data_IF_447636906465
#
_entry.id   IF_447636906465
#
_cell.length_a   1.000
_cell.length_b   1.000
_cell.length_c   1.000
_cell.angle_alpha   90.00
_cell.angle_beta   90.00
_cell.angle_gamma   90.00
#
_symmetry.space_group_name_H-M   'P 1'
#
loop_
_entity.id
_entity.type
_entity.pdbx_description
1 polymer ?
#
# COMPACT_ATOMS: atom_id res chain seq x y z
N UNK A 1 16.51 -14.69 23.53
CA UNK A 1 17.38 -14.87 24.43
C UNK A 1 18.95 -14.94 24.44
N UNK A 2 19.27 -14.60 23.77
CA UNK A 2 20.78 -15.21 22.85
C UNK A 2 21.81 -13.87 23.24
N UNK A 3 21.25 -13.00 23.58
CA UNK A 3 22.88 -11.98 24.13
C UNK A 3 22.72 -11.34 25.66
N UNK A 4 21.15 -10.94 25.90
CA UNK A 4 20.91 -9.93 27.09
C UNK A 4 19.99 -10.87 28.17
N UNK A 5 20.45 -10.32 29.11
CA UNK A 5 20.14 -11.07 30.34
C UNK A 5 18.31 -11.10 30.42
N UNK A 6 17.80 -12.04 30.76
CA UNK A 6 16.42 -12.49 30.86
C UNK A 6 15.60 -11.41 31.38
N UNK A 7 16.16 -10.34 32.17
CA UNK A 7 15.63 -9.34 32.62
C UNK A 7 15.74 -7.55 31.77
N UNK A 8 16.31 -7.96 30.88
CA UNK A 8 16.48 -6.81 29.79
C UNK A 8 15.17 -7.30 28.59
N UNK A 9 14.85 -8.35 28.78
CA UNK A 9 14.12 -9.07 27.40
C UNK A 9 13.10 -8.80 27.88
N UNK A 10 12.23 -9.23 29.48
CA UNK A 10 11.25 -8.81 30.10
C UNK A 10 11.02 -7.16 30.37
N UNK A 11 12.02 -6.26 30.23
CA UNK A 11 11.34 -5.10 30.40
C UNK A 11 11.54 -4.39 29.16
N UNK A 12 11.73 -4.97 27.23
CA UNK A 12 11.65 -5.09 26.60
C UNK A 12 9.97 -5.36 26.20
N UNK A 13 9.89 -6.79 26.31
CA UNK A 13 8.63 -7.60 26.02
C UNK A 13 7.49 -6.55 26.84
N UNK A 14 7.23 -5.97 27.98
CA UNK A 14 6.53 -5.09 28.19
C UNK A 14 5.89 -3.76 27.26
N UNK A 15 6.69 -3.23 26.93
CA UNK A 15 6.57 -2.20 25.58
C UNK A 15 5.50 -2.62 24.90
N UNK A 16 5.73 -4.19 23.93
CA UNK A 16 4.88 -4.70 23.33
C UNK A 16 3.20 -5.29 23.38
N UNK A 17 2.51 -5.26 22.80
CA UNK A 17 0.98 -5.15 23.28
C UNK A 17 0.84 -7.42 22.92
N UNK A 18 1.74 -7.68 22.03
CA UNK A 18 1.87 -8.98 21.86
C UNK A 18 2.90 -9.90 21.46
N UNK A 19 3.36 -10.38 21.64
CA UNK A 19 4.60 -11.47 21.81
C UNK A 19 4.74 -12.52 20.51
N UNK A 20 5.51 -12.06 19.64
CA UNK A 20 5.73 -12.89 18.70
C UNK A 20 6.37 -13.85 18.41
N UNK A 21 6.34 -14.82 17.88
CA UNK A 21 7.20 -16.35 18.01
C UNK A 21 6.66 -17.11 16.24
N UNK A 22 8.17 -17.39 15.59
CA UNK A 22 7.93 -17.53 14.33
C UNK A 22 8.50 -19.12 14.52
N UNK A 23 8.12 -20.34 12.97
CA UNK A 23 8.70 -21.62 12.73
C UNK A 23 10.01 -21.43 13.40
N UNK A 24 10.40 -22.68 13.91
CA UNK A 24 12.45 -22.79 13.85
C UNK A 24 12.61 -22.72 12.70
N UNK A 25 11.96 -23.34 11.46
CA UNK A 25 12.82 -23.14 9.87
C UNK A 25 12.82 -22.07 9.44
N UNK A 26 12.26 -20.57 10.18
CA UNK A 26 12.53 -19.23 9.97
C UNK A 26 14.08 -19.09 10.08
N UNK A 27 14.51 -19.74 10.92
CA UNK A 27 15.93 -19.13 11.77
C UNK A 27 17.11 -19.87 11.31
N UNK A 28 16.85 -20.19 9.60
CA UNK A 28 18.09 -21.07 9.41
C UNK A 28 19.32 -20.25 9.47
N UNK A 29 19.20 -18.90 8.69
CA UNK A 29 20.07 -18.01 8.98
C UNK A 29 20.84 -17.27 10.24
N UNK A 30 20.41 -18.04 11.64
CA UNK A 30 20.50 -17.86 12.90
C UNK A 30 21.80 -18.76 12.77
N UNK A 31 22.07 -20.36 12.19
CA UNK A 31 22.70 -21.18 12.28
C UNK A 31 24.13 -21.05 11.72
N UNK A 32 23.90 -20.09 9.74
CA UNK A 32 25.02 -19.83 9.33
C UNK A 32 26.22 -19.07 10.23
N UNK A 33 25.36 -17.80 10.96
CA UNK A 33 25.65 -17.06 11.67
C UNK A 33 26.57 -17.82 12.75
N UNK A 34 26.27 -18.87 13.06
CA UNK A 34 27.46 -19.69 14.53
C UNK A 34 26.25 -19.26 15.45
N UNK A 35 25.51 -18.13 15.60
CA UNK A 35 24.75 -17.83 16.67
C UNK A 35 23.94 -18.73 17.32
N UNK A 36 23.26 -19.58 16.92
CA UNK A 36 22.71 -21.13 17.40
C UNK A 36 23.85 -22.70 16.83
N UNK A 37 23.67 -22.89 18.20
CA UNK A 37 24.52 -24.25 17.84
C UNK A 37 23.69 -25.14 17.38
N UNK A 38 22.40 -25.41 17.47
CA UNK A 38 21.95 -26.88 17.53
C UNK A 38 19.98 -26.66 17.26
N UNK A 39 19.05 -26.64 16.81
CA UNK A 39 18.02 -26.75 16.36
C UNK A 39 17.06 -27.05 18.03
N UNK A 40 17.73 -27.89 18.73
CA UNK A 40 17.04 -27.82 20.39
C UNK A 40 17.67 -26.70 21.20
N UNK A 41 18.49 -25.34 20.81
CA UNK A 41 19.03 -24.50 21.32
C UNK A 41 17.76 -23.11 20.80
N UNK A 42 17.40 -23.57 20.04
CA UNK A 42 16.45 -22.71 18.88
C UNK A 42 15.41 -23.01 19.41
N UNK A 43 14.38 -24.25 19.76
CA UNK A 43 13.35 -25.00 20.02
C UNK A 43 13.63 -24.15 21.79
N UNK A 44 14.13 -24.42 22.45
CA UNK A 44 14.71 -23.71 24.23
C UNK A 44 14.55 -22.31 24.06
N UNK A 45 15.08 -21.50 22.74
CA UNK A 45 15.09 -20.00 23.12
C UNK A 45 13.48 -19.62 22.77
N UNK A 46 12.58 -20.51 21.87
CA UNK A 46 10.93 -20.30 20.91
C UNK A 46 10.41 -20.42 22.64
N UNK A 47 10.59 -21.60 23.17
CA UNK A 47 9.96 -22.03 25.33
C UNK A 47 9.98 -21.14 25.74
N UNK A 48 11.44 -20.41 26.01
CA UNK A 48 11.63 -19.47 26.58
C UNK A 48 11.00 -17.61 26.63
N UNK A 49 10.69 -17.58 25.23
CA UNK A 49 9.91 -16.44 24.52
C UNK A 49 8.09 -16.81 25.07
N UNK A 50 7.71 -18.18 24.94
CA UNK A 50 6.72 -18.41 25.08
C UNK A 50 5.91 -18.11 26.55
N UNK A 51 6.96 -18.98 27.51
CA UNK A 51 7.02 -18.44 28.71
C UNK A 51 7.16 -17.06 29.06
N UNK A 52 7.69 -16.22 28.95
CA UNK A 52 8.38 -14.58 29.06
C UNK A 52 6.75 -14.03 28.71
N UNK A 53 5.94 -14.60 27.40
CA UNK A 53 4.90 -14.37 27.40
C UNK A 53 3.41 -14.84 28.56
N UNK A 54 3.58 -15.51 29.06
CA UNK A 54 2.77 -15.81 29.76
C UNK A 54 2.97 -15.64 31.42
N UNK A 55 4.23 -15.18 31.42
CA UNK A 55 5.01 -14.48 33.12
C UNK A 55 4.39 -13.18 33.08
N UNK A 56 4.36 -12.28 31.46
CA UNK A 56 4.02 -11.38 31.60
C UNK A 56 2.31 -10.87 31.39
N UNK A 57 1.57 -12.23 31.09
CA UNK A 57 -0.13 -12.09 30.84
C UNK A 57 0.00 -11.47 29.50
N UNK A 58 0.28 -11.68 28.44
CA UNK A 58 0.47 -11.25 27.12
C UNK A 58 0.26 -12.50 26.09
N UNK A 59 -0.35 -12.27 24.85
CA UNK A 59 -0.69 -13.35 23.84
C UNK A 59 0.32 -13.15 23.03
N UNK A 60 0.90 -14.65 23.18
CA UNK A 60 2.34 -15.19 22.51
C UNK A 60 1.27 -15.43 21.16
N UNK A 61 1.49 -14.59 19.56
CA UNK A 61 1.17 -15.45 18.40
C UNK A 61 2.14 -15.69 17.36
N UNK A 62 1.99 -17.11 17.12
CA UNK A 62 2.17 -17.77 15.86
C UNK A 62 2.40 -16.93 14.69
N UNK A 63 3.29 -16.67 13.97
CA UNK A 63 3.26 -15.60 12.64
C UNK A 63 4.31 -16.60 12.04
N UNK A 64 4.09 -16.62 10.30
CA UNK A 64 4.81 -17.19 9.49
C UNK A 64 5.69 -16.34 8.83
N UNK A 65 5.80 -14.91 8.67
CA UNK A 65 6.29 -13.99 8.22
C UNK A 65 6.90 -14.27 7.01
N UNK A 66 5.51 -14.53 6.29
CA UNK A 66 4.86 -14.97 5.25
C UNK A 66 5.48 -13.53 3.84
N UNK A 67 6.20 -13.90 2.78
CA UNK A 67 7.07 -13.42 1.55
C UNK A 67 6.50 -13.57 0.54
N UNK A 68 5.66 -15.18 0.33
CA UNK A 68 5.82 -15.59 -0.68
C UNK A 68 4.41 -16.78 -0.70
N UNK A 69 3.75 -16.90 -1.13
CA UNK A 69 2.23 -18.11 -1.47
C UNK A 69 2.68 -19.55 -1.00
N UNK A 70 3.61 -20.01 -2.01
CA UNK A 70 3.87 -21.35 -2.00
C UNK A 70 5.21 -21.82 -1.33
N UNK A 71 5.55 -22.90 -1.61
CA UNK A 71 7.15 -23.29 -0.66
C UNK A 71 7.82 -23.24 -2.56
N UNK A 72 7.76 -23.48 -3.94
CA UNK A 72 8.30 -22.86 -4.91
C UNK A 72 8.79 -21.35 -5.15
N UNK A 73 7.50 -20.81 -4.31
CA UNK A 73 7.91 -19.71 -5.48
C UNK A 73 9.15 -19.16 -4.46
N UNK A 74 9.82 -19.43 -3.63
CA UNK A 74 10.86 -19.03 -2.53
C UNK A 74 12.18 -18.63 -4.09
N UNK A 75 11.93 -19.04 -5.25
CA UNK A 75 13.21 -19.14 -6.15
C UNK A 75 13.02 -17.55 -6.70
N UNK A 76 11.70 -17.11 -6.81
CA UNK A 76 10.90 -15.85 -7.48
C UNK A 76 12.00 -14.78 -6.55
N UNK A 77 11.38 -15.03 -5.32
CA UNK A 77 12.67 -13.87 -4.27
C UNK A 77 13.97 -13.73 -4.26
N UNK A 78 14.41 -15.00 -4.51
CA UNK A 78 15.78 -15.37 -4.63
C UNK A 78 16.28 -14.58 -5.82
N UNK A 79 15.65 -14.80 -6.55
CA UNK A 79 15.92 -14.17 -7.91
C UNK A 79 15.76 -12.86 -7.77
N UNK A 80 14.90 -11.85 -7.28
CA UNK A 80 14.90 -10.59 -7.05
C UNK A 80 15.91 -9.79 -5.90
N UNK A 81 16.37 -10.83 -4.97
CA UNK A 81 17.36 -10.77 -4.27
C UNK A 81 18.74 -10.50 -5.26
N UNK A 82 19.04 -11.51 -5.48
CA UNK A 82 20.06 -11.05 -6.38
C UNK A 82 20.20 -10.50 -7.22
N UNK A 83 18.99 -9.73 -7.89
CA UNK A 83 19.13 -8.81 -8.77
C UNK A 83 19.85 -7.28 -7.69
N UNK A 84 19.98 -7.28 -6.58
CA UNK A 84 20.13 -6.04 -5.91
C UNK A 84 21.69 -6.13 -5.63
N UNK A 85 22.04 -5.82 -6.46
CA UNK A 85 23.79 -5.95 -6.14
C UNK A 85 23.92 -4.66 -4.63
N UNK A 86 25.06 -5.53 -3.77
CA UNK A 86 25.14 -5.20 -2.24
C UNK A 86 24.15 -5.62 -1.35
N UNK A 87 23.17 -5.90 -1.73
CA UNK A 87 21.88 -6.62 -0.54
C UNK A 87 23.04 -7.74 0.37
N UNK A 88 22.61 -7.62 1.52
CA UNK A 88 23.64 -8.22 2.80
C UNK A 88 22.93 -9.81 2.54
N UNK A 89 21.53 -9.79 2.39
CA UNK A 89 20.54 -11.40 2.27
C UNK A 89 21.13 -11.82 0.92
N UNK A 90 21.88 -11.58 0.08
CA UNK A 90 22.29 -12.49 -1.24
C UNK A 90 23.92 -13.66 -0.36
N UNK A 91 24.28 -13.41 0.57
CA UNK A 91 25.45 -13.79 1.17
C UNK A 91 24.64 -15.13 2.00
N UNK A 92 23.21 -14.90 2.48
CA UNK A 92 22.95 -15.69 3.79
C UNK A 92 21.74 -16.86 2.59
N UNK A 93 21.40 -17.96 3.82
CA UNK A 93 20.61 -19.09 3.18
C UNK A 93 19.23 -18.15 3.58
N UNK A 94 18.43 -17.90 2.87
CA UNK A 94 16.89 -17.28 3.04
C UNK A 94 16.04 -18.32 3.61
N UNK A 95 15.43 -18.35 4.06
CA UNK A 95 14.44 -19.28 5.10
C UNK A 95 13.30 -19.06 4.34
N UNK A 96 12.92 -20.69 3.94
CA UNK A 96 11.36 -20.49 3.11
C UNK A 96 10.35 -20.26 3.94
N UNK A 97 9.67 -18.74 3.76
CA UNK A 97 8.92 -17.84 4.27
C UNK A 97 7.10 -18.30 3.37
N UNK A 98 6.65 -19.31 2.89
CA UNK A 98 5.50 -19.58 2.02
C UNK A 98 4.51 -19.35 3.39
N UNK A 99 3.36 -19.37 2.89
CA UNK A 99 2.09 -18.93 3.15
C UNK A 99 1.36 -20.26 4.05
N UNK A 100 2.01 -20.51 5.14
CA UNK A 100 1.60 -21.75 5.69
C UNK A 100 0.05 -22.06 6.18
N UNK A 101 0.06 -23.62 6.33
CA UNK A 101 -1.37 -24.12 6.75
C UNK A 101 -1.79 -23.55 8.29
N UNK A 102 -2.67 -23.80 8.61
CA UNK A 102 -2.66 -24.01 9.91
C UNK A 102 -2.11 -25.62 10.83
N UNK A 103 -2.17 -26.36 9.67
CA UNK A 103 -1.97 -27.80 9.93
C UNK A 103 0.09 -27.66 10.01
N UNK A 104 0.20 -26.92 9.04
CA UNK A 104 1.43 -27.08 8.75
C UNK A 104 2.48 -26.66 10.08
N UNK A 105 1.75 -25.08 10.51
CA UNK A 105 2.10 -24.04 11.99
C UNK A 105 1.63 -24.84 12.80
N UNK A 106 0.69 -25.74 12.97
CA UNK A 106 0.03 -26.69 14.79
C UNK A 106 1.62 -27.54 14.47
N UNK A 107 1.80 -28.45 13.64
CA UNK A 107 3.40 -29.18 13.16
C UNK A 107 4.64 -28.39 13.92
N UNK A 108 4.41 -27.68 13.17
CA UNK A 108 5.70 -26.57 13.37
C UNK A 108 6.26 -26.15 14.92
N UNK A 109 4.84 -26.12 16.00
CA UNK A 109 5.11 -25.72 17.24
C UNK A 109 4.84 -27.04 18.29
N UNK A 110 4.86 -28.24 17.58
CA UNK A 110 4.49 -29.30 18.17
C UNK A 110 4.90 -29.49 19.91
N UNK A 111 6.47 -29.25 19.31
CA UNK A 111 7.37 -29.03 20.37
C UNK A 111 6.99 -28.46 22.13
N UNK A 112 5.97 -27.88 21.40
CA UNK A 112 5.34 -27.04 22.96
C UNK A 112 4.35 -27.66 23.12
N UNK A 113 3.96 -28.13 22.89
CA UNK A 113 1.81 -29.71 23.75
C UNK A 113 1.03 -28.69 22.90
N UNK A 114 0.45 -29.93 22.77
CA UNK A 114 -1.18 -29.51 21.71
C UNK A 114 -2.36 -28.36 22.29
N UNK A 115 -2.24 -28.02 23.56
CA UNK A 115 -2.49 -27.11 24.13
C UNK A 115 -2.02 -25.93 23.51
N UNK A 116 -0.74 -25.67 24.35
CA UNK A 116 -0.14 -24.48 23.58
C UNK A 116 0.15 -24.08 22.36
N UNK A 117 -0.26 -25.10 21.47
CA UNK A 117 0.11 -24.94 19.96
C UNK A 117 -0.88 -24.03 19.56
N UNK A 118 -2.15 -25.07 20.10
CA UNK A 118 -3.55 -24.37 19.40
C UNK A 118 -3.57 -23.14 20.24
N UNK A 119 -3.59 -22.61 21.46
CA UNK A 119 -3.43 -21.42 21.97
C UNK A 119 -3.19 -20.28 20.95
N UNK A 120 -1.46 -20.16 20.53
CA UNK A 120 -0.36 -19.73 19.85
C UNK A 120 -0.78 -19.57 18.49
N UNK A 121 -1.27 -20.49 17.68
CA UNK A 121 -1.61 -20.93 16.06
C UNK A 121 -2.97 -20.42 15.99
N UNK A 122 -4.00 -20.39 17.31
CA UNK A 122 -4.79 -20.59 15.94
C UNK A 122 -6.03 -19.41 17.31
N UNK A 123 -5.76 -19.40 18.90
CA UNK A 123 -6.80 -18.66 19.87
C UNK A 123 -5.80 -17.69 19.87
N UNK A 124 -4.84 -17.16 20.33
CA UNK A 124 -4.57 -15.69 20.59
C UNK A 124 -4.58 -15.22 19.04
N UNK A 125 -3.71 -15.36 17.78
CA UNK A 125 -3.74 -14.53 16.35
C UNK A 125 -5.47 -14.26 15.97
N UNK A 126 -6.63 -15.25 16.42
CA UNK A 126 -8.02 -15.14 16.60
C UNK A 126 -8.33 -14.04 17.38
N UNK A 127 -8.17 -14.20 18.46
CA UNK A 127 -8.56 -13.15 19.62
C UNK A 127 -7.60 -11.82 19.19
N UNK A 128 -6.64 -11.56 18.38
CA UNK A 128 -5.99 -10.12 18.00
C UNK A 128 -6.78 -9.62 16.88
N UNK A 129 -6.95 -10.54 16.30
CA UNK A 129 -7.77 -10.25 14.89
C UNK A 129 -9.17 -9.41 15.24
N UNK A 130 -10.24 -9.88 15.86
CA UNK A 130 -11.52 -9.83 16.36
C UNK A 130 -11.26 -8.87 17.14
N UNK A 131 -10.00 -8.21 17.40
CA UNK A 131 -10.33 -6.91 18.18
C UNK A 131 -9.68 -5.65 17.21
N UNK A 132 -9.31 -6.18 16.11
CA UNK A 132 -8.80 -4.58 14.86
C UNK A 132 -10.58 -4.27 14.46
N UNK A 133 -10.36 -3.37 14.26
CA UNK A 133 -11.88 -2.92 13.61
C UNK A 133 -11.26 -2.98 11.83
N UNK A 134 -13.06 -2.76 11.14
CA UNK A 134 -12.88 -2.51 9.70
C UNK A 134 -12.47 -1.10 9.33
N UNK A 135 -10.68 -1.14 8.75
CA UNK A 135 -10.24 0.08 8.51
C UNK A 135 -10.68 -0.24 6.96
N UNK A 136 -11.21 0.97 6.13
CA UNK A 136 -10.75 1.56 5.25
C UNK A 136 -9.12 2.26 4.61
N UNK A 137 -8.47 1.46 3.94
CA UNK A 137 -7.47 2.02 3.79
C UNK A 137 -7.32 3.54 2.36
N UNK A 138 -8.74 3.09 1.40
CA UNK A 138 -8.65 4.00 0.54
C UNK A 138 -10.89 5.27 1.38
N UNK A 139 -10.51 6.32 0.83
CA UNK A 139 -11.48 6.70 1.35
C UNK A 139 -12.67 6.45 -0.53
N UNK A 140 -13.80 6.43 -0.20
CA UNK A 140 -14.99 5.89 -0.98
C UNK A 140 -15.22 7.40 -1.82
N UNK A 141 -15.18 8.49 -1.08
CA UNK A 141 -16.03 9.43 -1.98
C UNK A 141 -14.33 10.26 -2.91
N UNK A 142 -14.58 10.79 -4.08
CA UNK A 142 -14.40 11.86 -4.42
C UNK A 142 -13.87 13.03 -4.26
N UNK A 143 -12.36 13.52 -3.75
CA UNK A 143 -12.52 14.37 -3.12
C UNK A 143 -11.99 15.96 -4.03
N UNK A 144 -12.43 16.17 -4.62
CA UNK A 144 -12.16 17.05 -6.32
C UNK A 144 -11.79 18.38 -5.18
N UNK A 145 -10.61 19.27 -5.78
CA UNK A 145 -10.25 20.32 -5.38
C UNK A 145 -11.09 21.27 -4.65
N UNK A 146 -10.81 22.40 -3.81
CA UNK A 146 -11.90 23.14 -2.89
C UNK A 146 -12.32 23.99 -4.37
N UNK A 147 -13.62 24.12 -4.17
CA UNK A 147 -14.37 25.08 -5.22
C UNK A 147 -12.98 26.63 -4.92
N UNK A 148 -13.07 26.68 -6.13
CA UNK A 148 -12.65 28.39 -6.62
C UNK A 148 -13.98 29.61 -6.65
N UNK A 149 -14.13 29.90 -5.62
CA UNK A 149 -15.22 30.90 -6.41
C UNK A 149 -14.91 30.96 -7.65
N UNK A 150 -16.25 31.32 -8.68
CA UNK A 150 -16.68 31.67 -9.77
C UNK A 150 -15.45 30.68 -10.81
N UNK A 151 -15.02 29.33 -10.71
CA UNK A 151 -14.56 28.64 -11.57
C UNK A 151 -15.74 27.93 -12.37
N UNK A 152 -16.64 27.81 -12.16
CA UNK A 152 -18.23 27.18 -12.69
C UNK A 152 -18.29 27.85 -14.06
N UNK A 153 -18.24 29.20 -13.40
CA UNK A 153 -18.69 30.57 -14.40
C UNK A 153 -17.44 30.77 -15.54
N UNK A 154 -16.39 31.22 -15.16
CA UNK A 154 -15.30 31.34 -15.78
C UNK A 154 -14.85 30.17 -17.05
N UNK A 155 -15.06 29.17 -16.62
CA UNK A 155 -15.05 27.73 -17.51
C UNK A 155 -16.06 27.66 -18.66
N UNK A 156 -17.11 28.09 -18.53
CA UNK A 156 -18.55 28.57 -19.51
C UNK A 156 -17.95 29.72 -20.16
N UNK A 157 -17.98 30.81 -19.56
CA UNK A 157 -17.39 31.91 -20.13
C UNK A 157 -16.14 32.06 -20.96
N UNK A 158 -15.33 30.98 -20.59
CA UNK A 158 -13.82 30.35 -21.79
C UNK A 158 -14.54 29.35 -22.86
N UNK A 159 -15.41 28.67 -22.80
CA UNK A 159 -15.78 27.59 -23.73
C UNK A 159 -16.37 27.84 -24.82
N UNK A 160 -17.49 29.13 -24.25
CA UNK A 160 -18.41 29.81 -25.21
C UNK A 160 -17.03 31.11 -26.05
N UNK A 161 -16.32 31.69 -25.36
CA UNK A 161 -15.91 32.87 -26.04
C UNK A 161 -14.97 32.17 -26.91
N UNK A 162 -14.31 31.27 -27.04
CA UNK A 162 -13.53 30.11 -27.62
C UNK A 162 -14.36 29.57 -29.30
N UNK A 163 -15.51 28.94 -28.39
CA UNK A 163 -16.70 28.86 -29.50
C UNK A 163 -16.98 29.86 -30.75
N UNK A 164 -17.70 30.99 -30.32
CA UNK A 164 -17.57 32.40 -30.95
C UNK A 164 -16.24 32.61 -31.73
N UNK A 165 -14.82 32.54 -30.98
CA UNK A 165 -13.97 33.01 -31.72
C UNK A 165 -13.69 31.97 -33.10
N UNK A 166 -13.91 30.68 -33.41
CA UNK A 166 -13.56 29.66 -34.30
C UNK A 166 -15.21 29.65 -35.43
N UNK A 167 -16.36 29.53 -34.50
CA UNK A 167 -17.25 29.40 -35.33
C UNK A 167 -18.14 30.69 -35.89
N UNK A 168 -17.43 31.68 -35.27
CA UNK A 168 -19.05 32.92 -35.28
C UNK A 168 -20.28 32.97 -34.45
N UNK A 169 -20.20 34.06 -34.28
CA UNK A 169 -21.74 34.69 -33.82
C UNK A 169 -22.68 34.77 -35.03
N UNK A 170 -23.67 33.87 -34.60
CA UNK A 170 -24.11 33.04 -34.05
C UNK A 170 -23.53 31.66 -34.27
N UNK A 171 -23.28 30.76 -33.07
CA UNK A 171 -23.11 29.51 -32.68
C UNK A 171 -23.82 28.27 -33.18
N UNK A 172 -23.24 27.29 -34.12
CA UNK A 172 -23.96 26.58 -35.01
C UNK A 172 -24.72 25.87 -34.31
N UNK A 173 -25.95 25.30 -33.85
CA UNK A 173 -26.89 24.48 -32.66
C UNK A 173 -26.03 23.12 -32.24
N UNK A 174 -25.26 22.56 -33.19
CA UNK A 174 -24.60 21.44 -33.00
C UNK A 174 -23.52 21.25 -31.94
N UNK A 175 -22.63 22.63 -32.35
CA UNK A 175 -21.99 23.25 -31.38
C UNK A 175 -22.08 23.28 -29.80
N UNK A 176 -22.92 24.09 -30.01
CA UNK A 176 -24.03 24.81 -28.54
C UNK A 176 -24.34 23.31 -28.00
N UNK A 177 -25.09 22.56 -28.40
CA UNK A 177 -25.63 21.32 -27.84
C UNK A 177 -24.60 20.94 -27.04
N UNK A 178 -23.64 20.58 -27.91
CA UNK A 178 -22.33 19.33 -27.03
C UNK A 178 -21.22 20.55 -26.10
N UNK A 179 -21.22 21.46 -25.89
CA UNK A 179 -20.95 22.24 -25.26
C UNK A 179 -21.75 22.26 -23.60
N UNK A 180 -23.23 22.34 -23.88
CA UNK A 180 -24.00 22.49 -22.86
C UNK A 180 -23.76 21.18 -21.93
N UNK A 181 -24.34 20.25 -22.82
CA UNK A 181 -23.65 18.55 -22.21
C UNK A 181 -22.58 17.91 -21.84
N UNK A 182 -21.50 18.58 -22.47
CA UNK A 182 -20.28 18.84 -21.19
C UNK A 182 -19.97 19.08 -20.31
N UNK A 183 -20.33 20.64 -20.36
CA UNK A 183 -19.91 21.42 -18.91
C UNK A 183 -20.76 21.22 -18.15
N UNK A 184 -21.91 20.47 -18.38
CA UNK A 184 -22.80 20.72 -17.28
C UNK A 184 -22.63 18.77 -16.71
N UNK A 185 -21.67 18.43 -17.18
CA UNK A 185 -20.90 16.68 -16.57
C UNK A 185 -20.29 17.34 -15.79
N UNK A 186 -19.14 18.42 -16.54
CA UNK A 186 -17.86 18.73 -15.53
C UNK A 186 -18.31 19.12 -14.93
N UNK A 187 -19.36 20.74 -14.49
CA UNK A 187 -19.66 21.50 -13.57
C UNK A 187 -20.19 20.36 -12.34
N UNK A 188 -21.06 19.34 -13.04
CA UNK A 188 -22.03 18.62 -11.92
C UNK A 188 -20.81 17.62 -11.12
N UNK A 189 -19.89 17.33 -11.69
CA UNK A 189 -19.22 16.10 -10.93
C UNK A 189 -17.72 17.02 -10.16
N UNK A 190 -17.77 18.47 -10.28
CA UNK A 190 -16.88 19.42 -9.56
C UNK A 190 -15.10 19.15 -10.38
N UNK A 191 -15.86 19.22 -11.47
CA UNK A 191 -14.33 18.96 -11.85
C UNK A 191 -13.78 20.18 -12.64
N UNK A 192 -14.50 21.24 -12.81
CA UNK A 192 -14.59 22.87 -13.28
C UNK A 192 -13.27 23.40 -13.20
N UNK A 193 -13.04 23.06 -11.24
CA UNK A 193 -11.51 24.39 -11.16
C UNK A 193 -10.33 23.18 -11.12
N UNK A 194 -10.42 21.91 -11.46
CA UNK A 194 -9.23 20.90 -12.66
C UNK A 194 -8.67 21.49 -13.76
N UNK A 195 -10.08 21.55 -14.78
CA UNK A 195 -10.17 21.93 -15.97
C UNK A 195 -9.41 23.55 -16.16
N UNK A 196 -9.89 24.38 -15.24
CA UNK A 196 -9.40 25.89 -15.24
C UNK A 196 -7.97 25.91 -14.57
N UNK A 197 -7.24 24.86 -14.05
CA UNK A 197 -5.95 25.21 -13.29
C UNK A 197 -5.25 24.62 -14.38
N UNK A 198 -6.02 23.42 -15.02
CA UNK A 198 -5.25 22.98 -16.23
C UNK A 198 -4.86 23.78 -17.69
N UNK A 199 -5.84 24.70 -18.03
CA UNK A 199 -6.21 25.81 -19.09
C UNK A 199 -4.79 26.85 -18.29
N UNK A 200 -4.48 27.07 -17.33
CA UNK A 200 -3.79 28.02 -16.35
C UNK A 200 -2.22 27.72 -16.96
N UNK A 201 -2.29 26.31 -16.69
CA UNK A 201 -0.72 25.56 -16.37
C UNK A 201 -0.45 25.59 -17.77
N UNK A 202 -1.31 25.72 -18.79
CA UNK A 202 -0.56 25.14 -20.18
C UNK A 202 -0.75 26.75 -21.13
N UNK A 203 -1.44 27.80 -20.56
CA UNK A 203 -1.39 28.87 -21.14
C UNK A 203 -0.11 29.66 -20.70
N UNK A 204 0.53 29.40 -19.56
CA UNK A 204 1.71 29.74 -18.90
C UNK A 204 2.68 28.95 -19.40
N UNK A 205 2.72 27.78 -19.66
CA UNK A 205 3.86 27.54 -20.17
C UNK A 205 4.22 27.52 -21.79
N UNK A 206 2.96 27.99 -22.56
CA UNK A 206 3.02 28.77 -23.83
C UNK A 206 3.81 30.06 -23.66
N UNK A 207 2.84 30.75 -22.72
CA UNK A 207 3.65 32.19 -22.60
C UNK A 207 5.17 32.45 -22.09
N UNK A 208 5.55 31.12 -21.55
CA UNK A 208 6.94 31.03 -21.37
C UNK A 208 7.74 30.59 -22.50
N UNK A 209 7.31 30.15 -23.48
CA UNK A 209 7.66 29.77 -24.54
C UNK A 209 8.01 28.18 -24.54
N UNK A 210 7.44 27.77 -23.95
CA UNK A 210 7.74 25.61 -23.82
C UNK A 210 5.64 24.65 -24.47
N UNK A 211 6.14 24.37 -25.28
CA UNK A 211 4.87 23.90 -25.96
C UNK A 211 4.84 22.76 -25.42
N UNK A 212 3.17 22.78 -25.20
CA UNK A 212 2.61 21.72 -24.20
C UNK A 212 2.08 20.60 -25.27
N UNK A 213 2.69 19.13 -24.92
CA UNK A 213 1.57 18.59 -26.14
C UNK A 213 0.46 17.49 -25.40
N UNK A 214 -0.60 16.84 -25.91
CA UNK A 214 -2.14 16.68 -25.30
C UNK A 214 -2.30 15.37 -25.04
N UNK A 215 -2.33 14.99 -24.07
CA UNK A 215 -2.17 13.50 -23.13
C UNK A 215 -3.74 13.45 -23.09
N UNK A 216 -4.27 11.86 -22.94
CA UNK A 216 -4.75 11.16 -21.96
C UNK A 216 -6.46 10.76 -22.97
N UNK A 217 -7.77 11.26 -22.19
CA UNK A 217 -9.20 10.61 -22.38
C UNK A 217 -9.77 12.25 -22.77
N UNK A 218 -8.46 13.50 -22.18
CA UNK A 218 -9.20 14.84 -22.44
C UNK A 218 -9.83 15.14 -24.09
N UNK A 219 -9.08 14.47 -25.16
CA UNK A 219 -9.52 14.73 -26.37
C UNK A 219 -10.38 14.66 -26.36
N UNK A 220 -11.38 13.59 -26.00
CA UNK A 220 -12.64 12.92 -26.51
C UNK A 220 -13.73 14.13 -26.33
N UNK A 221 -13.44 15.23 -25.20
CA UNK A 221 -14.26 16.40 -24.45
C UNK A 221 -13.66 17.39 -25.48
N UNK A 222 -14.67 17.62 -26.14
CA UNK A 222 -14.56 19.32 -27.19
C UNK A 222 -14.10 20.36 -26.00
N UNK A 223 -14.45 20.56 -25.41
CA UNK A 223 -14.29 21.75 -24.57
C UNK A 223 -12.71 21.75 -23.97
N UNK A 224 -12.11 20.40 -23.71
CA UNK A 224 -10.30 19.94 -23.65
C UNK A 224 -10.09 20.79 -25.38
N UNK A 225 -10.70 21.06 -26.67
CA UNK A 225 -10.23 21.68 -27.34
C UNK A 225 -9.99 23.12 -27.43
N UNK A 226 -10.65 23.66 -27.16
CA UNK A 226 -10.80 25.22 -26.65
C UNK A 226 -9.86 25.81 -25.94
N UNK A 227 -9.23 25.11 -24.39
CA UNK A 227 -8.01 25.48 -24.07
C UNK A 227 -6.75 25.44 -23.96
N UNK A 228 -6.43 24.31 -25.31
CA UNK A 228 -5.31 24.42 -26.19
C UNK A 228 -5.03 25.57 -27.11
N UNK A 229 -5.67 26.45 -27.70
CA UNK A 229 -5.46 27.30 -28.51
C UNK A 229 -5.93 28.53 -27.87
N UNK A 230 -6.64 29.24 -26.84
CA UNK A 230 -6.55 30.14 -26.22
C UNK A 230 -5.31 31.21 -26.10
N UNK A 231 -4.51 30.74 -26.43
CA UNK A 231 -3.04 31.79 -26.30
C UNK A 231 -2.45 31.87 -27.77
N UNK A 232 -3.27 31.88 -29.09
CA UNK A 232 -3.00 32.49 -30.17
C UNK A 232 -3.39 33.24 -31.02
#
# INVERSE_FOLDING_TARGET
MMQKSKEQAEKKAKFYDYIEVQPPSNFVHLFDRELVQNEAQLIDIIRNIVQLADDLEKPCVATGNVHHLEENDQLYRQILIASQSGNPLNRQTLPNTYFRTTTDMMEAFAFLGEDKAKEIVITNPNQLADQIEEVKPVKDDLYTPPNIDGAEEEIRELSYNFAKSVYGEPIPEIVEKRIEKELKSIIGHGFAVIYLISQKLVKKSLDDGYLVGSRGFCWFFFDCYFYRNYGS
#
